data_IF_778153667807
#
_entry.id   IF_778153667807
#
_cell.length_a   1.000
_cell.length_b   1.000
_cell.length_c   1.000
_cell.angle_alpha   90.00
_cell.angle_beta   90.00
_cell.angle_gamma   90.00
#
_symmetry.space_group_name_H-M   'P 1'
#
loop_
_entity.id
_entity.type
_entity.pdbx_description
1 polymer ?
#
# COMPACT_ATOMS: atom_id res chain seq x y z
N UNK A 1 -54.68 32.74 29.12
CA UNK A 1 -54.74 31.33 28.94
C UNK A 1 -54.81 31.09 27.17
N UNK A 2 -55.19 31.91 26.31
CA UNK A 2 -55.46 31.72 25.38
C UNK A 2 -53.51 31.78 24.73
N UNK A 3 -52.92 31.83 24.79
CA UNK A 3 -51.41 32.12 24.43
C UNK A 3 -50.34 30.61 24.36
N UNK A 4 -51.00 29.68 25.63
CA UNK A 4 -50.22 28.71 25.73
C UNK A 4 -50.80 27.23 24.55
N UNK A 5 -52.13 27.76 24.34
CA UNK A 5 -52.49 27.09 23.30
C UNK A 5 -51.86 26.90 21.55
N UNK A 6 -51.73 27.98 21.33
CA UNK A 6 -51.28 28.21 20.21
C UNK A 6 -49.61 28.01 20.13
N UNK A 7 -49.24 27.86 21.27
CA UNK A 7 -47.28 27.84 21.10
C UNK A 7 -47.63 26.36 20.82
N UNK A 8 -48.31 24.91 21.67
CA UNK A 8 -48.36 24.54 21.88
C UNK A 8 -48.64 23.65 20.43
N UNK A 9 -49.87 24.20 19.62
CA UNK A 9 -50.03 24.03 18.40
C UNK A 9 -49.07 24.18 17.46
N UNK A 10 -48.36 25.07 17.41
CA UNK A 10 -47.36 25.36 16.28
C UNK A 10 -46.16 24.74 16.46
N UNK A 11 -45.83 23.91 17.72
CA UNK A 11 -44.86 22.97 18.34
C UNK A 11 -45.23 21.56 17.15
N UNK A 12 -46.13 21.46 17.73
CA UNK A 12 -46.73 20.13 17.22
C UNK A 12 -47.13 19.93 15.49
N UNK A 13 -47.24 20.91 14.98
CA UNK A 13 -47.15 21.67 13.22
C UNK A 13 -45.72 21.42 12.98
N UNK A 14 -44.65 21.69 13.82
CA UNK A 14 -43.13 21.94 13.35
C UNK A 14 -42.97 20.02 13.49
N UNK A 15 -43.20 19.80 14.62
CA UNK A 15 -42.71 17.95 14.47
C UNK A 15 -43.08 17.30 13.35
N UNK A 16 -44.41 17.60 12.44
CA UNK A 16 -45.21 16.52 11.72
C UNK A 16 -44.26 17.05 10.16
N UNK A 17 -43.15 17.60 9.87
CA UNK A 17 -42.37 17.69 8.77
C UNK A 17 -40.98 17.79 8.73
N UNK A 18 -40.47 16.55 9.88
CA UNK A 18 -39.40 15.79 9.67
C UNK A 18 -40.00 14.44 8.92
N UNK A 19 -40.09 14.23 7.32
CA UNK A 19 -40.64 13.17 6.79
C UNK A 19 -39.02 12.61 6.66
N UNK A 20 -38.65 11.23 6.55
CA UNK A 20 -37.30 10.81 7.60
C UNK A 20 -37.37 10.74 5.61
N UNK A 21 -36.01 10.99 5.30
CA UNK A 21 -34.81 11.34 4.15
C UNK A 21 -34.85 9.26 4.29
N UNK A 22 -35.80 8.63 3.06
CA UNK A 22 -35.34 7.58 2.22
C UNK A 22 -34.70 7.51 1.63
N UNK A 23 -33.55 6.30 2.23
CA UNK A 23 -32.69 6.55 0.83
C UNK A 23 -33.53 6.32 -0.71
N UNK A 24 -32.96 6.50 -1.30
CA UNK A 24 -33.70 6.80 -2.66
C UNK A 24 -33.42 5.38 -3.45
N UNK A 25 -32.29 5.07 -3.33
CA UNK A 25 -31.83 3.48 -4.19
C UNK A 25 -31.12 2.35 -2.65
N UNK A 26 -32.01 1.40 -2.71
CA UNK A 26 -31.79 0.43 -1.96
C UNK A 26 -31.02 -0.44 -2.21
N UNK A 27 -29.46 -1.28 -2.14
CA UNK A 27 -29.22 -2.52 -2.45
C UNK A 27 -29.37 -3.31 -0.95
N UNK A 28 -29.71 -4.70 -1.73
CA UNK A 28 -29.84 -6.00 -0.77
C UNK A 28 -29.56 -7.19 -1.21
N UNK A 29 -27.85 -7.64 -0.47
CA UNK A 29 -27.28 -6.97 0.45
C UNK A 29 -26.58 -5.83 -0.28
N UNK A 30 -26.31 -4.99 0.65
CA UNK A 30 -25.32 -4.01 0.27
C UNK A 30 -23.65 -3.92 0.92
N UNK A 31 -23.48 -5.26 1.24
CA UNK A 31 -22.31 -5.73 1.44
C UNK A 31 -22.04 -6.92 0.85
N UNK A 32 -20.89 -6.89 0.85
CA UNK A 32 -20.41 -8.77 -0.11
C UNK A 32 -18.83 -9.56 0.90
N UNK A 33 -18.56 -10.45 1.10
CA UNK A 33 -17.63 -11.02 1.44
C UNK A 33 -17.28 -12.29 -0.04
N UNK A 34 -16.18 -11.39 -0.75
CA UNK A 34 -15.34 -12.27 -1.04
C UNK A 34 -14.80 -13.85 -0.55
N UNK A 35 -14.48 -13.79 0.54
CA UNK A 35 -14.25 -14.71 1.42
C UNK A 35 -12.07 -14.41 1.07
N UNK A 36 -11.63 -15.76 1.41
CA UNK A 36 -10.38 -15.99 0.88
C UNK A 36 -9.80 -16.48 -0.34
N UNK A 37 -8.85 -15.20 -0.67
CA UNK A 37 -9.05 -15.17 -2.43
C UNK A 37 -7.58 -15.09 -2.27
N UNK A 38 -6.77 -16.35 -3.52
CA UNK A 38 -5.26 -16.31 -3.72
C UNK A 38 -5.50 -15.36 -4.55
N UNK A 39 -3.91 -14.25 -4.21
CA UNK A 39 -3.38 -13.34 -5.00
C UNK A 39 -3.43 -13.41 -6.49
N UNK A 40 -3.19 -15.02 -6.27
CA UNK A 40 -2.61 -15.64 -7.88
C UNK A 40 -4.37 -15.56 -8.93
N UNK A 41 -5.86 -15.52 -7.81
CA UNK A 41 -6.71 -15.97 -8.57
C UNK A 41 -7.59 -14.93 -9.67
N UNK A 42 -6.29 -13.63 -9.57
CA UNK A 42 -6.68 -12.65 -10.82
C UNK A 42 -8.37 -11.68 -9.91
N UNK A 43 -8.56 -11.32 -10.91
CA UNK A 43 -9.56 -10.41 -10.54
C UNK A 43 -11.03 -10.89 -10.32
N UNK A 44 -11.73 -10.74 -8.87
CA UNK A 44 -12.97 -11.09 -8.60
C UNK A 44 -13.84 -9.96 -8.49
N UNK A 45 -15.11 -10.44 -8.78
CA UNK A 45 -16.10 -9.63 -9.25
C UNK A 45 -17.68 -9.66 -8.06
N UNK A 46 -18.25 -8.81 -7.70
CA UNK A 46 -19.45 -9.12 -7.75
C UNK A 46 -20.67 -7.94 -8.16
N UNK A 47 -21.75 -8.35 -8.23
CA UNK A 47 -23.05 -8.01 -8.73
C UNK A 47 -23.55 -7.52 -7.62
N UNK A 48 -23.69 -6.07 -7.20
CA UNK A 48 -24.66 -5.38 -6.30
C UNK A 48 -26.14 -5.00 -7.44
N UNK A 49 -27.64 -5.49 -6.70
CA UNK A 49 -28.51 -5.44 -7.22
C UNK A 49 -29.29 -4.22 -6.48
N UNK A 50 -29.86 -2.82 -7.01
CA UNK A 50 -30.20 -1.83 -6.27
C UNK A 50 -31.76 -1.69 -6.90
N UNK A 51 -32.78 -1.20 -6.17
CA UNK A 51 -34.03 -0.77 -6.24
C UNK A 51 -34.63 0.20 -5.61
N UNK A 52 -35.11 1.48 -6.97
CA UNK A 52 -35.28 2.62 -6.66
C UNK A 52 -36.46 2.55 -6.07
N UNK A 53 -36.89 2.99 -4.66
CA UNK A 53 -37.68 2.76 -3.56
C UNK A 53 -38.23 4.28 -3.94
N UNK A 54 -38.02 5.64 -3.98
CA UNK A 54 -38.15 6.47 -4.32
C UNK A 54 -39.58 6.63 -4.86
N UNK A 55 -40.33 8.12 -5.13
CA UNK A 55 -41.20 8.77 -6.20
C UNK A 55 -41.05 8.57 -6.97
N UNK A 56 -39.25 9.29 -7.63
CA UNK A 56 -39.09 9.90 -8.61
C UNK A 56 -38.20 9.12 -9.06
N UNK A 57 -37.46 9.36 -10.34
CA UNK A 57 -36.27 8.75 -10.94
C UNK A 57 -35.29 9.05 -10.48
N UNK A 58 -34.26 8.01 -10.34
CA UNK A 58 -33.02 8.72 -9.87
C UNK A 58 -31.52 8.51 -10.67
N UNK A 59 -30.77 9.29 -10.93
CA UNK A 59 -29.63 8.83 -11.67
C UNK A 59 -27.97 8.68 -10.86
N UNK A 60 -27.78 7.46 -11.24
CA UNK A 60 -26.14 7.51 -10.74
C UNK A 60 -25.06 8.01 -11.42
N UNK A 61 -24.83 9.31 -11.09
CA UNK A 61 -23.36 10.06 -11.32
C UNK A 61 -22.30 9.55 -11.31
N UNK A 62 -22.15 8.63 -10.37
CA UNK A 62 -20.61 8.52 -9.81
C UNK A 62 -20.99 7.00 -8.75
N UNK A 63 -19.89 6.29 -9.11
CA UNK A 63 -19.70 5.11 -7.84
C UNK A 63 -17.98 5.67 -7.35
N UNK A 64 -18.09 6.15 -6.01
CA UNK A 64 -16.31 6.52 -5.93
C UNK A 64 -16.19 5.38 -5.11
N UNK A 65 -14.71 5.18 -5.36
CA UNK A 65 -13.83 4.08 -4.10
C UNK A 65 -12.42 4.85 -3.56
N UNK A 66 -12.35 4.49 -2.76
CA UNK A 66 -11.21 4.78 -1.30
C UNK A 66 -9.92 4.59 -2.49
N UNK A 67 -9.70 3.52 -3.44
CA UNK A 67 -8.64 3.20 -3.97
C UNK A 67 -8.90 2.44 -5.80
N UNK A 68 -7.66 2.43 -6.23
CA UNK A 68 -7.78 2.17 -7.67
C UNK A 68 -7.98 0.69 -7.91
N UNK A 69 -8.01 -0.13 -6.75
CA UNK A 69 -8.15 -1.42 -6.70
C UNK A 69 -9.25 -2.36 -6.88
N UNK A 70 -10.42 -1.10 -6.82
CA UNK A 70 -11.97 -1.68 -6.84
C UNK A 70 -12.38 -1.01 -8.21
N UNK A 71 -13.26 -1.47 -9.12
CA UNK A 71 -13.55 -0.54 -10.42
C UNK A 71 -15.42 -1.14 -9.99
N UNK A 72 -16.05 0.01 -10.32
CA UNK A 72 -17.01 -0.06 -10.44
C UNK A 72 -17.61 0.06 -11.58
N UNK A 73 -18.59 -0.63 -12.15
CA UNK A 73 -19.51 -0.59 -13.53
C UNK A 73 -20.54 -0.36 -13.10
N UNK A 74 -21.61 0.76 -13.79
CA UNK A 74 -22.96 1.24 -13.37
C UNK A 74 -23.24 1.69 -14.90
N UNK A 75 -24.65 1.86 -14.89
CA UNK A 75 -26.03 2.23 -15.49
C UNK A 75 -25.74 4.01 -15.54
N UNK A 76 -26.02 4.65 -16.36
CA UNK A 76 -26.34 6.34 -16.18
C UNK A 76 -27.49 6.86 -16.40
N UNK A 77 -28.01 5.80 -16.61
CA UNK A 77 -29.99 6.06 -17.13
C UNK A 77 -30.49 6.72 -15.90
N UNK A 78 -31.37 7.32 -16.45
CA UNK A 78 -32.60 7.43 -15.31
C UNK A 78 -33.45 5.74 -14.99
N UNK A 79 -32.95 5.45 -13.17
CA UNK A 79 -33.83 4.40 -12.96
C UNK A 79 -35.20 5.12 -12.33
N UNK A 80 -36.48 4.41 -13.20
CA UNK A 80 -37.74 4.89 -12.83
C UNK A 80 -37.82 4.24 -11.00
N UNK A 81 -39.36 5.00 -10.67
CA UNK A 81 -39.71 4.02 -9.44
C UNK A 81 -39.89 2.77 -9.54
N UNK A 82 -39.83 1.82 -8.51
CA UNK A 82 -39.57 0.67 -8.78
C UNK A 82 -38.75 -0.35 -9.48
N UNK A 83 -37.83 0.21 -10.25
CA UNK A 83 -37.03 -0.23 -11.10
C UNK A 83 -36.02 -0.42 -10.41
N UNK A 84 -35.28 -1.90 -10.87
CA UNK A 84 -34.09 -2.48 -10.53
C UNK A 84 -32.79 -2.00 -11.51
N UNK A 85 -31.62 -1.71 -10.99
CA UNK A 85 -30.02 -1.80 -11.15
C UNK A 85 -29.16 -2.33 -10.86
N UNK A 86 -28.04 -1.91 -11.67
CA UNK A 86 -26.81 -3.42 -10.60
C UNK A 86 -25.55 -2.10 -10.65
N UNK A 87 -24.79 -2.36 -9.77
CA UNK A 87 -22.99 -2.21 -9.26
C UNK A 87 -22.82 -3.55 -9.38
N UNK A 88 -21.83 -3.92 -10.88
CA UNK A 88 -20.64 -4.34 -10.62
C UNK A 88 -19.55 -3.69 -9.94
N UNK A 89 -18.90 -4.67 -9.32
CA UNK A 89 -17.86 -4.26 -8.20
C UNK A 89 -16.43 -5.39 -8.58
N UNK A 90 -15.47 -4.49 -9.02
CA UNK A 90 -14.23 -5.65 -9.38
C UNK A 90 -13.57 -5.13 -8.74
N UNK A 91 -12.45 -6.50 -8.22
CA UNK A 91 -11.65 -6.32 -7.09
C UNK A 91 -10.65 -7.08 -7.57
N UNK A 92 -9.34 -6.19 -7.47
CA UNK A 92 -7.88 -6.92 -8.01
C UNK A 92 -7.01 -7.11 -6.97
N UNK A 93 -6.57 -8.53 -6.39
CA UNK A 93 -6.21 -9.08 -5.56
C UNK A 93 -4.17 -9.08 -5.57
N UNK A 94 -3.83 -8.24 -6.75
CA UNK A 94 -1.86 -8.74 -7.06
C UNK A 94 -1.52 -7.15 -6.18
N UNK A 95 -0.48 -8.04 -5.91
CA UNK A 95 0.37 -7.43 -4.89
C UNK A 95 -0.31 -6.56 -3.48
N UNK A 96 -1.86 -7.11 -3.08
CA UNK A 96 -2.56 -6.72 -1.80
C UNK A 96 -3.22 -7.58 -0.95
N UNK A 97 -1.92 -8.40 -0.01
CA UNK A 97 -2.02 -9.95 0.57
C UNK A 97 -2.56 -9.08 1.95
N UNK A 98 -3.80 -10.14 3.00
CA UNK A 98 -4.02 -9.65 4.21
C UNK A 98 -5.08 -8.95 3.76
N UNK A 99 -6.16 -9.09 4.76
CA UNK A 99 -7.17 -8.50 4.97
C UNK A 99 -7.44 -7.09 4.58
N UNK A 100 -9.08 -7.37 3.72
CA UNK A 100 -9.27 -5.88 3.11
C UNK A 100 -10.85 -5.90 3.49
N UNK A 101 -11.18 -4.39 3.53
CA UNK A 101 -12.73 -3.71 3.69
C UNK A 101 -12.49 -2.34 2.41
N UNK A 102 -13.54 -2.46 1.37
CA UNK A 102 -13.32 -1.96 0.60
C UNK A 102 -15.21 -1.08 0.82
N UNK A 103 -15.23 0.88 0.76
CA UNK A 103 -16.15 0.99 1.25
C UNK A 103 -16.71 2.13 -0.33
N UNK A 104 -17.58 1.92 -0.93
CA UNK A 104 -18.53 1.91 -2.42
C UNK A 104 -19.28 3.65 -2.30
N UNK A 105 -19.19 4.58 -1.89
CA UNK A 105 -19.71 5.77 -2.43
C UNK A 105 -20.67 5.97 -3.80
N UNK A 106 -22.17 5.62 -3.25
CA UNK A 106 -23.03 5.52 -4.68
C UNK A 106 -23.57 7.21 -4.97
N UNK A 107 -23.11 7.78 -5.34
CA UNK A 107 -23.83 9.50 -5.46
C UNK A 107 -24.98 9.79 -6.77
N UNK A 108 -26.04 10.17 -6.41
CA UNK A 108 -26.71 11.00 -7.55
C UNK A 108 -26.12 12.11 -8.37
N UNK A 109 -27.04 12.74 -9.26
CA UNK A 109 -26.59 13.67 -10.19
C UNK A 109 -26.60 14.67 -9.66
N UNK A 110 -27.53 14.58 -8.17
CA UNK A 110 -27.76 16.04 -7.36
C UNK A 110 -26.15 16.06 -6.32
N UNK A 111 -25.43 15.33 -6.57
CA UNK A 111 -24.03 14.95 -5.95
C UNK A 111 -24.31 14.68 -4.20
N UNK A 112 -25.40 14.05 -4.35
CA UNK A 112 -25.68 13.46 -2.77
C UNK A 112 -25.49 12.00 -2.81
N UNK A 113 -24.75 11.64 -1.54
CA UNK A 113 -24.36 9.98 -1.45
C UNK A 113 -25.88 9.29 -1.25
N UNK A 114 -25.95 8.10 -1.88
CA UNK A 114 -27.27 7.60 -1.98
C UNK A 114 -27.30 6.63 -1.51
N UNK A 115 -26.39 5.69 -1.61
CA UNK A 115 -26.07 4.18 -0.66
C UNK A 115 -24.06 4.77 -0.52
N UNK A 116 -24.18 3.46 0.31
CA UNK A 116 -22.74 2.73 0.65
C UNK A 116 -22.95 1.23 0.03
N UNK A 117 -22.45 0.56 -0.66
CA UNK A 117 -21.86 -0.86 -0.63
C UNK A 117 -20.25 -0.96 -0.14
N UNK A 118 -19.96 -2.50 0.22
CA UNK A 118 -19.25 -2.31 0.88
C UNK A 118 -19.08 -4.15 0.35
N UNK A 119 -17.04 -4.01 0.33
CA UNK A 119 -16.97 -5.32 -0.29
C UNK A 119 -15.58 -5.70 0.56
N UNK A 120 -15.67 -7.00 1.30
CA UNK A 120 -14.83 -7.45 2.20
C UNK A 120 -13.93 -8.55 1.88
N UNK A 121 -12.68 -9.10 2.19
CA UNK A 121 -12.40 -10.59 2.31
C UNK A 121 -10.78 -10.92 3.22
N UNK A 122 -10.26 -11.70 2.20
CA UNK A 122 -9.01 -11.47 2.79
C UNK A 122 -7.90 -12.16 0.94
N UNK A 123 -6.64 -11.52 1.34
CA UNK A 123 -5.86 -12.38 0.13
C UNK A 123 -4.77 -12.98 0.82
N UNK A 124 -4.60 -14.62 0.12
CA UNK A 124 -3.42 -15.12 0.64
C UNK A 124 -2.67 -14.76 -0.25
N UNK A 125 -1.33 -14.66 0.33
CA UNK A 125 -0.07 -13.91 -0.67
C UNK A 125 0.31 -15.50 -1.62
N UNK A 126 0.85 -15.00 -2.13
CA UNK A 126 1.37 -16.06 -3.42
C UNK A 126 3.18 -16.03 -2.45
N UNK A 127 3.69 -16.83 -2.96
CA UNK A 127 5.03 -16.78 -3.00
C UNK A 127 5.94 -16.52 -3.82
N UNK A 128 6.36 -15.53 -3.40
CA UNK A 128 7.86 -14.43 -4.48
C UNK A 128 8.83 -15.52 -4.96
N UNK A 129 9.18 -15.27 -6.09
CA UNK A 129 10.18 -15.95 -7.16
C UNK A 129 11.93 -15.24 -6.37
N UNK A 130 12.83 -15.91 -7.39
CA UNK A 130 13.97 -15.43 -6.55
C UNK A 130 14.10 -13.95 -7.04
N UNK A 131 14.13 -13.97 -8.50
CA UNK A 131 14.02 -12.72 -8.90
C UNK A 131 13.43 -11.41 -8.22
N UNK A 132 12.17 -11.80 -8.19
CA UNK A 132 11.39 -11.13 -7.06
C UNK A 132 11.76 -10.46 -6.09
N UNK A 133 12.12 -11.21 -4.95
CA UNK A 133 12.88 -11.22 -3.44
C UNK A 133 14.53 -10.20 -3.67
N UNK A 134 15.09 -10.59 -5.20
CA UNK A 134 16.61 -10.33 -5.38
C UNK A 134 16.45 -9.58 -6.92
N UNK A 135 15.86 -8.56 -6.93
CA UNK A 135 15.95 -7.98 -9.04
C UNK A 135 17.09 -7.86 -8.95
N UNK A 136 18.24 -7.42 -7.94
CA UNK A 136 19.31 -6.96 -8.88
C UNK A 136 20.60 -8.25 -8.76
N UNK A 137 20.77 -8.34 -10.35
CA UNK A 137 21.84 -9.13 -10.34
C UNK A 137 23.47 -8.42 -10.63
N UNK A 138 23.68 -8.77 -9.59
CA UNK A 138 25.22 -8.46 -9.20
C UNK A 138 26.70 -9.50 -9.54
N UNK A 139 26.33 -10.61 -10.90
CA UNK A 139 27.33 -11.40 -11.45
C UNK A 139 27.40 -12.45 -10.79
N UNK A 140 27.94 -13.23 -11.53
CA UNK A 140 28.63 -14.51 -11.30
C UNK A 140 27.24 -15.78 -10.37
N UNK A 141 26.39 -15.28 -10.22
CA UNK A 141 25.23 -15.73 -9.52
C UNK A 141 24.38 -15.02 -8.26
N UNK A 142 25.15 -13.95 -7.94
CA UNK A 142 24.94 -13.37 -6.48
C UNK A 142 24.13 -12.37 -7.08
N UNK A 143 22.93 -12.30 -6.73
CA UNK A 143 21.40 -11.14 -6.27
C UNK A 143 21.47 -10.84 -4.99
N UNK A 144 20.91 -9.51 -5.47
CA UNK A 144 20.93 -8.61 -4.44
C UNK A 144 19.59 -8.02 -4.41
N UNK A 145 18.37 -7.95 -2.98
CA UNK A 145 17.04 -7.05 -2.53
C UNK A 145 17.43 -5.72 -2.79
N UNK A 146 18.35 -5.45 -2.99
CA UNK A 146 18.39 -3.50 -3.17
C UNK A 146 20.16 -3.46 -3.56
N UNK A 147 19.97 -2.07 -4.21
CA UNK A 147 21.44 -1.26 -4.24
C UNK A 147 21.27 -0.03 -3.31
N UNK A 148 19.97 0.28 -2.89
CA UNK A 148 19.95 1.04 -1.74
C UNK A 148 20.00 0.87 -0.47
N UNK A 149 21.02 1.64 0.45
CA UNK A 149 20.63 1.33 1.77
C UNK A 149 20.48 3.09 2.36
N UNK A 150 19.62 3.35 2.53
CA UNK A 150 19.08 4.81 3.25
C UNK A 150 19.16 4.72 4.97
N UNK A 151 19.54 5.77 5.48
CA UNK A 151 19.74 6.08 7.13
C UNK A 151 19.07 7.19 7.02
N UNK A 152 18.66 7.73 8.09
CA UNK A 152 17.89 9.28 8.58
C UNK A 152 19.27 9.76 8.69
N UNK A 153 18.65 10.47 9.99
CA UNK A 153 19.58 11.21 10.53
C UNK A 153 20.39 10.63 11.43
N UNK A 154 22.05 10.98 10.89
CA UNK A 154 22.93 10.29 11.99
C UNK A 154 23.63 11.34 13.02
N UNK A 155 23.16 11.56 14.72
CA UNK A 155 23.53 12.37 15.30
C UNK A 155 25.41 11.80 16.14
N UNK A 156 25.55 12.97 16.20
CA UNK A 156 27.20 12.74 16.82
C UNK A 156 26.76 11.41 17.96
N UNK A 157 27.93 10.62 17.90
CA UNK A 157 28.24 9.37 18.59
C UNK A 157 26.92 8.46 18.48
N UNK A 158 26.51 8.86 17.74
CA UNK A 158 25.09 7.79 17.08
C UNK A 158 25.75 6.69 16.00
N UNK A 159 25.27 5.43 16.36
CA UNK A 159 26.06 4.48 15.23
C UNK A 159 24.29 4.24 15.09
N UNK A 160 23.86 4.07 13.69
CA UNK A 160 22.89 3.16 12.88
C UNK A 160 23.34 2.43 12.19
N UNK A 161 22.45 0.91 11.48
CA UNK A 161 22.79 0.26 10.72
C UNK A 161 21.64 0.13 9.87
N UNK A 162 21.48 -0.55 8.74
CA UNK A 162 20.48 -1.15 7.91
C UNK A 162 21.84 -2.63 6.90
N UNK A 163 20.54 -3.35 6.69
CA UNK A 163 20.97 -4.62 5.82
C UNK A 163 20.28 -4.71 4.23
N UNK A 164 20.98 -5.41 3.62
CA UNK A 164 20.78 -5.33 2.45
C UNK A 164 20.83 -7.14 2.05
N UNK A 165 19.41 -7.90 1.93
CA UNK A 165 19.64 -9.20 1.50
C UNK A 165 20.54 -10.29 0.14
N UNK A 166 20.68 -10.75 0.04
CA UNK A 166 21.58 -11.71 -0.68
C UNK A 166 21.21 -12.70 -1.14
N UNK A 167 21.80 -13.13 -2.25
CA UNK A 167 21.42 -14.54 -2.65
C UNK A 167 22.29 -15.05 -3.60
N UNK A 168 23.03 -16.32 -3.32
CA UNK A 168 24.04 -17.32 -4.38
C UNK A 168 22.69 -18.17 -5.37
N UNK A 169 22.55 -17.76 -6.48
CA UNK A 169 21.53 -18.29 -7.44
C UNK A 169 22.27 -19.39 -8.38
N UNK A 170 23.97 -19.56 -7.79
CA UNK A 170 24.66 -20.42 -8.58
C UNK A 170 24.79 -21.85 -8.41
N UNK A 171 25.32 -23.01 -8.87
CA UNK A 171 25.31 -23.82 -8.55
C UNK A 171 26.50 -24.46 -7.43
N UNK A 172 27.51 -23.32 -7.09
CA UNK A 172 28.82 -23.67 -6.96
C UNK A 172 28.73 -22.16 -5.73
N UNK A 173 29.88 -22.53 -4.32
CA UNK A 173 29.91 -21.52 -3.52
C UNK A 173 30.59 -20.20 -4.38
N UNK A 174 30.15 -19.36 -4.44
CA UNK A 174 30.80 -17.64 -4.57
C UNK A 174 31.13 -17.48 -3.34
N UNK A 175 32.18 -16.29 -3.41
CA UNK A 175 32.72 -15.41 -2.83
C UNK A 175 32.39 -14.31 -2.94
N UNK A 176 31.87 -13.02 -2.09
CA UNK A 176 31.18 -12.12 -2.05
C UNK A 176 32.42 -11.28 -1.37
N UNK A 177 32.66 -9.99 -2.16
CA UNK A 177 33.45 -9.32 -1.93
C UNK A 177 32.98 -7.68 -1.88
N UNK A 178 33.16 -6.59 -1.41
CA UNK A 178 32.70 -5.54 -1.19
C UNK A 178 33.64 -4.51 -1.56
N UNK A 179 34.22 -3.35 -2.49
CA UNK A 179 35.07 -2.44 -2.97
C UNK A 179 34.55 -1.61 -3.12
N UNK A 180 35.14 0.11 -1.81
CA UNK A 180 34.90 0.89 -2.11
C UNK A 180 35.42 1.91 -3.11
N UNK A 181 34.17 2.42 -3.61
CA UNK A 181 34.21 3.57 -4.86
C UNK A 181 34.22 4.85 -4.51
N UNK A 182 33.21 4.98 -3.39
CA UNK A 182 33.28 6.47 -2.79
C UNK A 182 33.22 6.02 -1.09
N UNK A 183 33.57 6.51 -0.39
CA UNK A 183 34.00 6.62 1.21
C UNK A 183 33.77 7.91 1.84
N UNK A 184 33.00 7.75 2.68
CA UNK A 184 32.76 9.06 3.74
C UNK A 184 33.97 8.84 4.83
N UNK A 185 34.46 7.18 5.33
CA UNK A 185 34.98 7.18 6.40
C UNK A 185 34.41 6.53 7.48
N UNK A 186 33.21 6.58 7.06
CA UNK A 186 32.40 6.52 8.35
C UNK A 186 31.48 4.96 8.01
N UNK A 187 31.28 4.85 7.01
CA UNK A 187 30.79 2.97 6.74
C UNK A 187 31.56 1.98 6.96
N UNK A 188 31.05 1.36 7.72
CA UNK A 188 31.27 -0.30 8.22
C UNK A 188 30.39 -1.44 7.22
N UNK A 189 31.09 -2.47 6.97
CA UNK A 189 30.14 -3.41 6.11
C UNK A 189 30.53 -4.57 7.02
N UNK A 190 29.21 -5.74 7.65
CA UNK A 190 30.01 -6.94 7.71
C UNK A 190 29.08 -7.58 6.98
N UNK A 191 29.33 -8.77 6.54
CA UNK A 191 29.02 -9.78 5.71
C UNK A 191 29.83 -10.99 5.42
N UNK A 192 28.88 -12.16 5.30
CA UNK A 192 29.77 -13.72 4.62
C UNK A 192 29.98 -13.17 3.72
N UNK A 193 31.96 -13.54 3.94
CA UNK A 193 32.93 -13.56 2.37
C UNK A 193 32.28 -14.71 1.39
N UNK A 194 31.63 -16.15 1.89
CA UNK A 194 31.51 -17.12 1.25
C UNK A 194 29.80 -17.32 1.20
N UNK A 195 29.28 -17.26 0.04
CA UNK A 195 28.14 -17.88 0.24
C UNK A 195 27.62 -19.20 -0.62
N UNK A 196 27.38 -20.15 -0.27
CA UNK A 196 27.14 -21.65 -0.65
C UNK A 196 25.55 -21.27 -1.77
N UNK A 197 25.63 -22.67 -2.29
CA UNK A 197 24.08 -22.73 -3.61
C UNK A 197 23.01 -22.44 -2.89
N UNK A 198 22.13 -21.62 -3.31
CA UNK A 198 21.00 -21.24 -2.90
C UNK A 198 20.82 -20.57 -1.47
N UNK A 199 22.39 -20.43 -0.69
CA UNK A 199 22.53 -19.55 0.42
C UNK A 199 21.93 -18.05 0.60
N UNK A 200 21.02 -17.74 1.51
CA UNK A 200 20.93 -16.19 1.66
C UNK A 200 21.17 -15.65 2.21
N UNK A 201 21.93 -14.80 2.72
CA UNK A 201 22.61 -14.09 3.92
C UNK A 201 22.25 -12.34 3.71
N UNK A 202 22.90 -11.38 4.58
CA UNK A 202 22.57 -10.30 4.81
C UNK A 202 23.92 -9.58 4.68
N UNK A 203 23.76 -8.56 3.74
CA UNK A 203 25.14 -7.26 3.93
C UNK A 203 24.68 -6.37 5.11
N UNK A 204 25.14 -6.23 5.94
CA UNK A 204 24.82 -5.57 6.87
C UNK A 204 26.26 -4.12 7.09
N UNK A 205 25.17 -2.96 6.55
CA UNK A 205 26.16 -1.54 6.71
C UNK A 205 25.78 -0.90 7.91
N UNK A 206 26.91 -0.25 8.66
CA UNK A 206 26.70 0.55 9.49
C UNK A 206 27.27 2.03 9.38
N UNK A 207 26.54 2.85 9.90
CA UNK A 207 27.04 4.24 10.02
C UNK A 207 27.34 5.06 11.65
N UNK A 208 28.57 4.78 11.61
CA UNK A 208 28.95 5.72 13.12
C UNK A 208 29.25 7.01 12.89
N UNK A 209 28.72 7.98 13.28
CA UNK A 209 29.16 9.16 13.64
C UNK A 209 29.83 9.83 14.62
N UNK A 210 31.54 9.79 14.85
CA UNK A 210 31.80 9.78 15.84
C UNK A 210 31.73 11.22 17.02
N UNK A 211 31.95 10.49 17.94
CA UNK A 211 31.75 11.78 19.01
C UNK A 211 33.16 12.86 19.22
N UNK A 212 33.18 13.74 19.08
CA UNK A 212 34.24 14.86 19.62
C UNK A 212 34.86 15.04 17.71
N UNK A 213 34.38 14.31 17.00
CA UNK A 213 34.63 14.63 15.30
C UNK A 213 33.76 14.52 14.32
N UNK A 214 32.32 14.85 14.66
CA UNK A 214 31.38 14.33 13.60
C UNK A 214 31.51 15.03 12.51
N UNK A 215 30.79 14.54 11.62
CA UNK A 215 30.17 14.47 10.07
C UNK A 215 29.17 15.29 10.04
N UNK A 216 28.94 16.37 9.40
CA UNK A 216 28.14 17.25 9.03
C UNK A 216 27.35 17.10 7.84
N UNK A 217 25.94 16.94 7.59
CA UNK A 217 25.18 17.01 6.26
C UNK A 217 25.52 15.46 5.35
N UNK A 218 25.07 15.99 4.02
CA UNK A 218 24.96 14.44 3.35
C UNK A 218 26.59 13.45 3.28
N UNK A 219 25.95 12.01 3.82
CA UNK A 219 26.79 11.51 4.17
C UNK A 219 26.57 10.13 2.78
N UNK A 220 27.59 9.80 2.32
CA UNK A 220 27.42 8.94 1.16
C UNK A 220 28.39 8.31 0.56
N UNK A 221 28.24 6.95 0.19
CA UNK A 221 29.48 5.46 0.50
C UNK A 221 28.47 4.94 -0.65
N UNK A 222 29.84 4.61 -1.23
CA UNK A 222 29.42 3.41 -2.74
C UNK A 222 30.11 2.44 -2.82
N UNK A 223 29.20 1.04 -2.48
CA UNK A 223 30.50 -0.15 -2.72
C UNK A 223 30.38 -0.97 -3.79
N UNK A 224 31.68 -1.20 -4.76
CA UNK A 224 30.87 -2.07 -5.64
C UNK A 224 30.85 -3.61 -5.34
N UNK A 225 30.09 -4.72 -5.58
CA UNK A 225 29.86 -5.63 -5.57
C UNK A 225 30.71 -6.69 -5.99
N UNK A 226 31.45 -7.68 -5.93
CA UNK A 226 32.09 -8.16 -7.05
C UNK A 226 31.85 -10.02 -6.11
N UNK A 227 31.63 -10.63 -7.39
CA UNK A 227 31.43 -11.91 -6.96
C UNK A 227 32.61 -13.12 -8.09
N UNK A 228 33.59 -14.11 -6.94
CA UNK A 228 34.96 -14.42 -7.42
C UNK A 228 35.83 -13.21 -8.13
N UNK A 229 35.99 -12.19 -7.30
CA UNK A 229 36.87 -11.00 -7.66
C UNK A 229 36.39 -10.52 -8.83
N UNK A 230 35.23 -10.71 -9.26
CA UNK A 230 34.54 -9.91 -10.83
C UNK A 230 33.19 -9.30 -10.56
N UNK A 231 33.18 -7.88 -10.98
CA UNK A 231 31.76 -7.28 -10.69
C UNK A 231 31.49 -6.87 -12.11
N UNK A 232 30.15 -6.86 -12.26
CA UNK A 232 29.40 -6.01 -13.42
C UNK A 232 29.20 -4.50 -13.29
N UNK A 233 29.72 -4.05 -12.41
CA UNK A 233 29.43 -2.74 -11.92
C UNK A 233 28.39 -2.11 -11.18
N UNK A 234 27.66 -3.45 -10.80
CA UNK A 234 26.94 -3.11 -9.14
C UNK A 234 27.20 -2.75 -8.38
N UNK A 235 26.69 -1.27 -7.60
CA UNK A 235 27.38 -0.59 -7.02
C UNK A 235 26.20 -0.72 -5.70
N UNK A 236 26.28 -0.74 -4.72
CA UNK A 236 25.32 -0.57 -3.20
C UNK A 236 25.68 0.87 -2.69
N UNK A 237 25.18 1.80 -2.86
CA UNK A 237 24.95 3.05 -2.27
C UNK A 237 24.52 3.13 -0.85
N UNK A 238 24.79 3.69 -0.08
CA UNK A 238 25.10 4.31 1.42
C UNK A 238 24.55 5.44 1.30
N UNK A 239 23.40 6.17 1.96
CA UNK A 239 23.37 7.37 1.87
C UNK A 239 22.39 7.82 3.65
N UNK A 240 23.24 8.23 4.17
CA UNK A 240 22.57 9.63 5.19
C UNK A 240 23.18 10.84 5.32
N UNK A 241 22.43 11.71 6.36
CA UNK A 241 22.31 13.03 6.91
C UNK A 241 23.02 13.01 8.55
N UNK A 242 24.45 13.10 8.29
CA UNK A 242 24.77 13.77 9.72
C UNK A 242 24.78 14.76 10.18
N UNK A 243 24.06 14.79 11.31
CA UNK A 243 23.55 15.95 12.23
C UNK A 243 24.00 16.04 13.92
N UNK A 244 23.93 17.35 14.47
CA UNK A 244 24.43 17.61 15.84
C UNK A 244 23.24 17.02 16.54
N UNK A 245 24.55 16.61 17.89
CA UNK A 245 23.77 16.16 19.35
C UNK A 245 22.04 16.99 19.62
N UNK A 246 22.19 18.10 19.16
CA UNK A 246 20.86 18.72 19.68
C UNK A 246 19.49 18.73 19.47
N UNK A 247 18.78 19.21 19.82
CA UNK A 247 18.64 19.87 21.48
C UNK A 247 17.67 18.81 22.39
#
# INVERSE_FOLDING_TARGET
MTIRRHISLIILALCALTAPAHAQLIFTPDSWDFGTIPETEGRVSHTFTGENRSDKPVVILDVVTTCGCTVPEFTKRPIRPGEKTTIKVTFDPTNRPGAFTKELGVYSSERRKIATLTVHGSVTPRTKTTEELYPVDAGGGLRLASTLCTFSYIREGQQVQSAIGCINTSNRPVRLELHPKESSGLLAADYPRELAPGQTAEINLMYLNPEGAPRYGSLRDALEVRADGRGNGTLIVAHGIGIDKSP
#
